data_IF_648811579397
#
_entry.id   IF_648811579397
#
_cell.length_a   1.000
_cell.length_b   1.000
_cell.length_c   1.000
_cell.angle_alpha   90.00
_cell.angle_beta   90.00
_cell.angle_gamma   90.00
#
_symmetry.space_group_name_H-M   'P 1'
#
loop_
_entity.id
_entity.type
_entity.pdbx_description
1 polymer ?
#
# COMPACT_ATOMS: atom_id res chain seq x y z
N UNK A 1 15.59 -20.73 -21.47
CA UNK A 1 14.14 -20.26 -22.16
C UNK A 1 13.70 -19.23 -20.68
N UNK A 2 14.18 -19.32 -19.50
CA UNK A 2 13.24 -18.23 -18.54
C UNK A 2 13.75 -17.09 -17.90
N UNK A 3 14.77 -16.20 -18.25
CA UNK A 3 15.07 -14.86 -18.58
C UNK A 3 14.18 -13.97 -18.85
N UNK A 4 14.00 -14.00 -20.49
CA UNK A 4 13.39 -13.04 -21.48
C UNK A 4 11.84 -13.05 -20.71
N UNK A 5 11.04 -14.66 -20.43
CA UNK A 5 9.63 -14.19 -20.26
C UNK A 5 9.48 -13.97 -18.90
N UNK A 6 10.40 -14.04 -18.00
CA UNK A 6 10.18 -13.32 -16.16
C UNK A 6 10.41 -12.18 -16.49
N UNK A 7 11.17 -11.41 -17.26
CA UNK A 7 11.44 -9.98 -17.47
C UNK A 7 10.56 -9.51 -17.96
N UNK A 8 9.43 -10.01 -19.04
CA UNK A 8 8.50 -9.30 -19.62
C UNK A 8 7.45 -9.67 -18.62
N UNK A 9 7.18 -10.47 -17.45
CA UNK A 9 5.86 -11.02 -16.98
C UNK A 9 6.28 -9.64 -15.39
N UNK A 10 7.45 -9.36 -15.19
CA UNK A 10 7.73 -8.66 -13.99
C UNK A 10 7.44 -6.98 -15.25
N UNK A 11 7.53 -6.69 -15.89
CA UNK A 11 7.56 -5.69 -16.63
C UNK A 11 6.07 -5.09 -16.71
N UNK A 12 5.43 -6.31 -16.90
CA UNK A 12 3.59 -6.21 -17.13
C UNK A 12 3.24 -5.94 -15.80
N UNK A 13 3.47 -6.54 -14.83
CA UNK A 13 2.80 -6.07 -13.78
C UNK A 13 3.35 -4.97 -12.84
N UNK A 14 4.66 -4.48 -13.45
CA UNK A 14 5.05 -2.77 -13.35
C UNK A 14 4.12 -1.73 -13.78
N UNK A 15 3.68 -2.27 -15.31
CA UNK A 15 2.62 -1.67 -15.67
C UNK A 15 1.69 -1.33 -15.07
N UNK A 16 0.98 -2.82 -14.37
CA UNK A 16 -0.26 -2.37 -14.06
C UNK A 16 0.21 -1.82 -12.08
N UNK A 17 0.61 -2.10 -11.80
CA UNK A 17 0.97 -1.06 -10.99
C UNK A 17 0.77 0.32 -11.17
N UNK A 18 1.78 0.74 -11.88
CA UNK A 18 1.64 2.21 -12.20
C UNK A 18 0.25 2.58 -12.59
N UNK A 19 -0.20 1.98 -13.53
CA UNK A 19 -1.43 2.80 -14.47
C UNK A 19 -2.56 2.30 -13.12
N UNK A 20 -2.60 1.49 -12.43
CA UNK A 20 -3.27 1.65 -10.99
C UNK A 20 -3.08 2.59 -10.30
N UNK A 21 -1.77 3.43 -10.00
CA UNK A 21 -1.46 4.26 -9.20
C UNK A 21 -2.42 5.68 -9.70
N UNK A 22 -1.62 5.76 -11.04
CA UNK A 22 -2.05 6.95 -11.67
C UNK A 22 -3.34 7.44 -12.07
N UNK A 23 -4.44 6.19 -12.46
CA UNK A 23 -5.59 6.36 -12.73
C UNK A 23 -6.66 6.77 -11.34
N UNK A 24 -5.87 6.89 -10.06
CA UNK A 24 -5.90 7.33 -8.92
C UNK A 24 -6.76 8.63 -9.13
N UNK A 25 -8.20 9.44 -9.14
CA UNK A 25 -8.74 10.37 -9.05
C UNK A 25 -8.17 11.42 -7.95
N UNK A 26 -7.08 11.46 -7.26
CA UNK A 26 -6.69 12.36 -6.41
C UNK A 26 -4.78 12.43 -6.56
N UNK A 27 -4.54 13.59 -7.06
CA UNK A 27 -3.12 13.87 -6.44
C UNK A 27 -2.66 14.27 -5.48
N UNK A 28 -2.81 14.13 -4.34
CA UNK A 28 -2.49 13.54 -2.94
C UNK A 28 -1.24 13.26 -3.07
N UNK A 29 -0.19 14.42 -1.85
CA UNK A 29 1.12 13.38 -1.84
C UNK A 29 0.81 12.57 -0.79
N UNK A 30 2.13 11.49 -0.67
CA UNK A 30 2.07 10.29 -0.07
C UNK A 30 2.28 10.84 1.96
N UNK A 31 1.46 10.56 2.36
CA UNK A 31 0.79 11.09 3.78
C UNK A 31 -0.37 12.40 3.83
N UNK A 32 -0.96 12.73 2.72
CA UNK A 32 -1.77 13.71 2.61
C UNK A 32 -2.48 13.74 4.18
N UNK A 33 -2.51 14.75 4.94
CA UNK A 33 -3.50 14.96 6.19
C UNK A 33 -4.50 16.30 6.10
N UNK A 34 -6.01 15.21 5.61
CA UNK A 34 -7.23 15.89 5.82
C UNK A 34 -7.67 16.44 7.34
N UNK A 35 -7.64 17.81 8.05
CA UNK A 35 -7.96 18.18 8.94
C UNK A 35 -9.47 18.58 8.95
N UNK A 36 -9.79 19.25 7.62
CA UNK A 36 -10.81 20.36 7.76
C UNK A 36 -12.31 19.45 7.50
N UNK A 37 -13.27 20.44 8.32
CA UNK A 37 -14.61 19.86 8.19
C UNK A 37 -15.38 20.15 6.66
N UNK A 38 -14.55 20.91 5.73
CA UNK A 38 -15.24 20.88 4.50
C UNK A 38 -14.69 19.82 3.48
N UNK A 39 -13.59 19.52 3.78
CA UNK A 39 -12.89 18.56 2.83
C UNK A 39 -13.51 16.91 3.43
N UNK A 40 -14.40 16.46 2.84
CA UNK A 40 -15.19 14.81 3.38
C UNK A 40 -13.73 13.92 3.28
N UNK A 41 -13.54 13.75 4.51
CA UNK A 41 -12.43 12.19 4.36
C UNK A 41 -12.78 11.09 3.68
N UNK A 42 -12.28 10.82 2.51
CA UNK A 42 -12.33 10.02 1.69
C UNK A 42 -11.09 8.58 1.94
N UNK A 43 -11.77 7.45 2.03
CA UNK A 43 -10.70 6.38 1.86
C UNK A 43 -10.04 6.26 0.19
N UNK A 44 -9.06 5.23 0.40
CA UNK A 44 -8.24 5.15 -0.49
C UNK A 44 -9.30 4.37 -1.38
N UNK A 45 -8.91 4.65 -3.02
CA UNK A 45 -9.66 4.40 -4.15
C UNK A 45 -9.29 3.20 -4.46
N UNK A 46 -10.46 2.23 -4.25
CA UNK A 46 -10.54 0.62 -4.03
C UNK A 46 -9.67 -0.13 -5.33
N UNK A 47 -9.67 0.85 -6.47
CA UNK A 47 -9.48 -0.04 -8.03
C UNK A 47 -7.69 0.38 -8.11
N UNK A 48 -7.22 1.45 -7.40
CA UNK A 48 -5.91 2.03 -7.27
C UNK A 48 -5.39 1.19 -6.32
N UNK A 49 -5.92 0.79 -5.05
CA UNK A 49 -5.45 0.05 -3.94
C UNK A 49 -5.18 -1.27 -4.30
N UNK A 50 -6.21 -1.63 -4.98
CA UNK A 50 -5.97 -3.15 -5.00
C UNK A 50 -5.34 -3.61 -6.51
N UNK A 51 -5.65 -2.90 -7.52
CA UNK A 51 -4.39 -2.53 -8.67
C UNK A 51 -2.80 -2.36 -8.16
N UNK A 52 -2.35 -1.85 -7.21
CA UNK A 52 -1.56 -1.83 -6.76
C UNK A 52 -0.42 -2.55 -6.11
N UNK A 53 -1.64 -3.47 -5.35
CA UNK A 53 -1.32 -4.88 -4.42
C UNK A 53 -1.73 -5.79 -5.11
N UNK A 54 -2.00 -6.00 -6.85
CA UNK A 54 -1.92 -7.18 -7.27
C UNK A 54 -0.35 -6.97 -8.32
N UNK A 55 0.14 -5.19 -8.66
CA UNK A 55 0.95 -5.61 -9.31
C UNK A 55 2.12 -5.64 -8.75
N UNK A 56 2.11 -5.16 -7.69
CA UNK A 56 3.28 -6.11 -6.40
C UNK A 56 3.25 -7.51 -6.23
N UNK A 57 2.78 -8.19 -6.15
CA UNK A 57 2.20 -9.50 -6.12
C UNK A 57 3.04 -10.27 -7.14
N UNK A 58 2.24 -9.55 -8.53
CA UNK A 58 2.58 -10.15 -9.98
C UNK A 58 4.28 -9.79 -9.97
N UNK A 59 4.98 -8.85 -9.73
CA UNK A 59 6.44 -8.45 -9.70
C UNK A 59 7.04 -9.32 -8.96
N UNK A 60 6.46 -9.78 -7.53
CA UNK A 60 7.15 -10.63 -6.99
C UNK A 60 7.26 -12.46 -7.27
N UNK A 61 5.59 -12.69 -7.73
CA UNK A 61 5.75 -14.14 -8.24
C UNK A 61 6.80 -14.19 -9.83
N UNK A 62 6.91 -13.25 -10.10
CA UNK A 62 7.78 -13.32 -11.77
C UNK A 62 9.43 -13.21 -10.87
N UNK A 63 10.16 -12.55 -10.07
CA UNK A 63 10.79 -12.61 -9.66
C UNK A 63 11.39 -14.30 -9.08
N UNK A 64 10.08 -14.24 -8.66
CA UNK A 64 10.49 -16.22 -7.81
C UNK A 64 10.51 -17.21 -8.60
N UNK A 65 9.88 -16.68 -9.95
CA UNK A 65 9.98 -18.05 -10.99
C UNK A 65 11.14 -17.81 -11.62
N UNK A 66 12.11 -16.53 -11.41
CA UNK A 66 13.28 -16.32 -12.26
C UNK A 66 14.23 -17.16 -11.48
N UNK A 67 14.63 -17.11 -10.12
CA UNK A 67 14.98 -17.58 -9.03
C UNK A 67 14.54 -19.18 -8.85
N UNK A 68 14.67 -20.21 -9.27
CA UNK A 68 13.55 -21.49 -8.40
C UNK A 68 14.73 -22.23 -7.81
N UNK A 69 15.44 -21.33 -6.59
CA UNK A 69 16.17 -21.95 -5.81
C UNK A 69 15.44 -21.12 -4.82
N UNK A 70 15.27 -20.46 -4.72
CA UNK A 70 15.30 -19.11 -2.88
C UNK A 70 13.91 -18.75 -2.98
N UNK A 71 12.85 -18.81 -4.07
CA UNK A 71 12.28 -17.21 -4.14
C UNK A 71 10.53 -17.07 -3.81
N UNK A 72 10.99 -17.47 -2.14
CA UNK A 72 9.58 -17.18 -1.54
C UNK A 72 10.69 -16.08 -1.15
N UNK A 73 9.69 -14.68 -0.16
CA UNK A 73 9.66 -13.81 0.45
C UNK A 73 9.67 -14.88 2.21
N UNK A 74 10.30 -15.15 2.79
CA UNK A 74 10.25 -15.33 4.31
C UNK A 74 10.75 -14.50 4.93
N UNK A 75 9.54 -13.60 5.05
CA UNK A 75 10.13 -12.80 5.76
C UNK A 75 9.19 -13.09 7.28
N UNK A 76 9.79 -12.97 8.14
CA UNK A 76 9.13 -13.07 9.30
C UNK A 76 8.15 -11.92 10.35
N UNK A 77 7.21 -12.42 10.72
CA UNK A 77 5.72 -11.57 10.84
C UNK A 77 6.16 -10.18 11.71
N UNK A 78 5.47 -8.96 12.10
CA UNK A 78 5.95 -8.28 13.01
C UNK A 78 5.23 -9.10 14.23
N UNK A 79 5.51 -8.75 15.42
CA UNK A 79 4.83 -9.45 16.77
C UNK A 79 4.13 -8.12 17.20
N UNK A 80 4.44 -6.88 16.85
CA UNK A 80 4.19 -5.66 18.09
C UNK A 80 2.20 -5.51 17.56
N UNK A 81 1.71 -5.16 18.42
CA UNK A 81 -0.02 -5.46 18.75
C UNK A 81 0.11 -3.53 18.86
N UNK A 82 0.41 -2.96 19.45
CA UNK A 82 0.67 -1.91 20.12
C UNK A 82 0.08 -0.44 19.64
N UNK A 83 0.27 -0.72 18.30
CA UNK A 83 0.17 0.44 17.64
C UNK A 83 -1.30 0.42 16.62
N UNK A 84 -2.27 -0.28 17.20
CA UNK A 84 -3.36 -0.91 16.69
C UNK A 84 -3.98 0.84 16.39
N UNK A 85 -4.31 1.24 16.96
CA UNK A 85 -4.73 2.69 17.26
C UNK A 85 -4.63 3.78 16.12
N UNK A 86 -3.27 3.15 15.53
CA UNK A 86 -2.69 3.63 13.66
C UNK A 86 -4.54 3.97 12.71
N UNK A 87 -4.78 2.71 13.36
CA UNK A 87 -5.75 2.64 12.45
C UNK A 87 -7.17 3.71 12.44
N UNK A 88 -7.07 4.23 13.34
CA UNK A 88 -7.80 5.73 13.74
C UNK A 88 -7.61 6.81 12.64
N UNK A 89 -6.55 6.28 11.96
CA UNK A 89 -6.44 7.89 11.04
C UNK A 89 -6.88 7.53 9.70
N UNK A 90 -7.87 6.30 9.28
CA UNK A 90 -8.62 5.33 8.01
C UNK A 90 -10.16 5.58 8.05
N UNK A 91 -10.25 6.25 9.42
CA UNK A 91 -11.76 7.06 9.13
C UNK A 91 -12.32 7.76 8.99
N UNK A 92 -13.55 7.52 8.30
CA UNK A 92 -14.69 9.08 7.62
C UNK A 92 -14.88 9.95 8.82
N UNK A 93 -14.11 10.83 8.47
CA UNK A 93 -14.32 12.00 9.61
C UNK A 93 -15.84 12.01 9.65
N UNK A 94 -16.47 12.07 10.45
CA UNK A 94 -17.63 12.67 10.95
C UNK A 94 -17.47 13.61 12.13
N UNK A 95 -16.94 15.00 12.46
CA UNK A 95 -17.00 15.81 13.28
C UNK A 95 -15.98 15.59 14.09
N UNK A 96 -16.12 14.66 14.98
CA UNK A 96 -15.18 14.53 16.00
C UNK A 96 -14.44 13.02 15.88
N UNK A 97 -14.96 12.49 15.29
CA UNK A 97 -14.01 10.85 14.66
C UNK A 97 -12.50 10.64 13.42
N UNK A 98 -11.66 10.75 14.30
CA UNK A 98 -10.45 11.19 13.36
C UNK A 98 -9.38 10.31 14.22
N UNK A 99 -8.09 10.54 13.99
CA UNK A 99 -7.08 10.16 14.69
C UNK A 99 -5.91 11.42 15.04
N UNK A 100 -5.57 11.54 16.48
CA UNK A 100 -4.59 12.87 16.54
C UNK A 100 -3.64 12.16 16.68
N UNK A 101 -2.49 13.58 17.68
CA UNK A 101 -1.09 13.31 17.14
C UNK A 101 -0.48 11.92 17.34
N UNK A 102 -1.14 11.55 18.27
CA UNK A 102 -0.61 10.03 19.45
C UNK A 102 -1.02 9.10 18.48
N UNK A 103 -2.04 8.76 17.76
CA UNK A 103 -2.28 7.80 16.11
C UNK A 103 -1.55 7.89 15.41
N UNK A 104 -0.99 9.45 15.07
CA UNK A 104 -0.01 9.35 14.24
C UNK A 104 1.68 8.84 14.31
N UNK A 105 1.69 9.10 15.94
CA UNK A 105 2.82 8.30 16.32
C UNK A 105 3.19 6.86 16.47
N UNK A 106 1.75 6.32 16.72
CA UNK A 106 1.93 4.92 16.48
C UNK A 106 1.71 4.64 14.99
N UNK A 107 1.27 4.90 13.98
CA UNK A 107 1.39 4.91 12.67
C UNK A 107 3.08 4.88 12.40
N UNK A 108 3.80 5.55 12.85
CA UNK A 108 5.35 5.87 12.78
C UNK A 108 5.81 4.96 13.34
N UNK A 109 5.75 4.40 14.73
CA UNK A 109 6.31 3.31 15.35
C UNK A 109 5.82 1.88 14.95
N UNK A 110 4.94 2.01 14.36
CA UNK A 110 4.47 0.29 13.44
C UNK A 110 5.04 0.24 12.22
N UNK A 111 5.60 1.70 11.73
CA UNK A 111 6.65 1.48 10.13
C UNK A 111 8.37 1.79 10.30
N UNK A 112 8.43 1.72 11.55
CA UNK A 112 10.15 1.72 11.78
C UNK A 112 10.44 0.55 12.44
#
# INVERSE_FOLDING_TARGET
>A
KGTVKNAVDMAKAAEEAASAASAATGNAAIGDVVKNSGAAAKGGEAASVNGIAKGIKGIVDAAGKADAKEGKLDATGAEGTTNVNAGKLFVKRAADDGGDADDAGKAAAAVA
#
